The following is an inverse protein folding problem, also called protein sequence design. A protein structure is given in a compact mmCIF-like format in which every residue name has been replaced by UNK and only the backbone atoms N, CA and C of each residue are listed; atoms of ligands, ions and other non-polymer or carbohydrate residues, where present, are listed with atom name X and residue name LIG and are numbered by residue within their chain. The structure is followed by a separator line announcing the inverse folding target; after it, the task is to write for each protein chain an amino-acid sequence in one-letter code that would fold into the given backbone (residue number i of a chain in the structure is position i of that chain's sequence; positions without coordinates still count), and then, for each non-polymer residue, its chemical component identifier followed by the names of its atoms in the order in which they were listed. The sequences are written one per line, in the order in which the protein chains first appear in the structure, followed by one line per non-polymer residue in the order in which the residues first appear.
data_IF_726164419968
#
_entry.id   IF_726164419968
#
_cell.length_a   1.000
_cell.length_b   1.000
_cell.length_c   1.000
_cell.angle_alpha   90.00
_cell.angle_beta   90.00
_cell.angle_gamma   90.00
#
_symmetry.space_group_name_H-M   'P 1'
#
loop_
_entity.id
_entity.type
_entity.pdbx_description
1 polymer ?
#
# COMPACT_ATOMS: atom_id res chain seq x y z
N UNK A 1 -11.48 -22.98 -7.33
CA UNK A 1 -11.93 -22.04 -8.50
C UNK A 1 -11.79 -20.71 -7.61
N UNK A 2 -10.29 -20.39 -6.87
CA UNK A 2 -9.80 -19.11 -6.33
C UNK A 2 -8.84 -18.13 -7.10
N UNK A 3 -9.16 -18.08 -8.15
CA UNK A 3 -8.32 -17.32 -9.43
C UNK A 3 -9.20 -16.30 -9.96
N UNK A 4 -8.25 -14.64 -9.56
CA UNK A 4 -9.40 -13.62 -10.33
C UNK A 4 -8.29 -12.10 -9.54
N UNK A 5 -7.69 -12.23 -8.29
CA UNK A 5 -7.52 -11.21 -7.95
C UNK A 5 -6.13 -10.93 -7.21
N UNK A 6 -5.48 -11.71 -7.67
CA UNK A 6 -4.04 -11.10 -7.10
C UNK A 6 -2.86 -10.55 -8.60
N UNK A 7 -3.82 -11.38 -9.54
CA UNK A 7 -3.01 -10.19 -11.10
C UNK A 7 -3.26 -8.95 -10.98
N UNK A 8 -5.02 -8.69 -10.52
CA UNK A 8 -4.62 -6.66 -10.65
C UNK A 8 -4.11 -6.05 -9.46
N UNK A 9 -4.15 -6.33 -8.22
CA UNK A 9 -3.67 -6.03 -7.33
C UNK A 9 -2.25 -5.08 -7.26
N UNK A 10 -1.50 -6.28 -7.61
CA UNK A 10 0.22 -5.51 -7.84
C UNK A 10 0.38 -4.41 -8.44
N UNK A 11 -0.60 -4.69 -9.35
CA UNK A 11 0.10 -3.72 -10.71
C UNK A 11 -0.92 -2.59 -10.69
N UNK A 12 -2.29 -2.35 -9.83
CA UNK A 12 -2.72 -1.27 -9.63
C UNK A 12 -2.02 -0.80 -7.86
N UNK A 13 -1.22 -1.20 -7.05
CA UNK A 13 -0.58 -0.88 -6.26
C UNK A 13 0.71 0.26 -6.82
N UNK A 14 1.15 -0.69 -8.05
CA UNK A 14 2.26 0.38 -8.83
C UNK A 14 1.91 1.62 -9.19
N UNK A 15 0.63 0.90 -10.42
CA UNK A 15 -0.02 2.33 -10.78
C UNK A 15 -0.38 3.48 -9.80
N UNK A 16 -0.84 3.19 -8.48
CA UNK A 16 -0.79 4.25 -7.73
C UNK A 16 0.05 4.91 -6.76
N UNK A 17 1.18 4.21 -6.63
CA UNK A 17 2.14 4.53 -6.29
C UNK A 17 3.24 5.52 -7.15
N UNK A 18 3.49 5.27 -8.33
CA UNK A 18 3.58 6.13 -9.49
C UNK A 18 3.27 6.87 -9.83
N UNK A 19 1.49 7.05 -10.09
CA UNK A 19 0.85 8.24 -10.15
C UNK A 19 0.79 9.00 -9.28
N UNK A 20 0.16 8.27 -8.21
CA UNK A 20 -0.26 9.64 -6.80
C UNK A 20 0.87 10.58 -6.27
N UNK A 21 2.01 9.32 -6.24
CA UNK A 21 3.31 9.59 -4.91
C UNK A 21 4.36 10.11 -5.55
N UNK A 22 4.89 9.26 -6.85
CA UNK A 22 6.09 9.57 -7.58
C UNK A 22 5.59 10.72 -8.58
N UNK A 23 4.40 10.80 -9.25
CA UNK A 23 4.25 11.77 -9.92
C UNK A 23 4.19 11.61 -11.54
N UNK A 24 4.91 10.63 -11.83
CA UNK A 24 4.69 9.37 -12.82
C UNK A 24 3.36 9.09 -13.72
N UNK A 25 3.05 9.97 -14.35
CA UNK A 25 1.52 9.27 -14.93
C UNK A 25 1.78 7.75 -15.67
N UNK A 26 0.86 6.63 -14.88
CA UNK A 26 1.10 5.52 -14.77
C UNK A 26 -0.60 4.92 -14.99
N UNK A 27 -0.49 3.73 -15.92
CA UNK A 27 -1.87 3.28 -15.70
C UNK A 27 -1.64 1.55 -15.85
N UNK A 28 -2.23 0.98 -14.90
CA UNK A 28 -2.01 -0.29 -14.58
C UNK A 28 -2.20 -1.12 -16.33
N UNK A 29 -2.86 -1.03 -16.90
CA UNK A 29 -3.08 -1.55 -18.36
C UNK A 29 -1.82 -1.20 -19.09
N UNK A 30 -0.94 -0.11 -18.87
CA UNK A 30 0.03 0.79 -19.14
C UNK A 30 1.34 -0.66 -18.71
N UNK A 31 1.31 -0.59 -17.50
CA UNK A 31 1.97 -1.04 -16.27
C UNK A 31 2.29 -2.36 -17.03
N UNK A 32 0.83 -3.44 -17.15
CA UNK A 32 0.55 -4.42 -17.46
C UNK A 32 1.20 -4.68 -19.04
N UNK A 33 1.30 -3.86 -20.00
CA UNK A 33 1.21 -4.19 -21.01
C UNK A 33 2.93 -4.06 -21.45
N UNK A 34 3.21 -3.04 -20.71
CA UNK A 34 4.89 -2.77 -20.61
C UNK A 34 5.57 -3.85 -19.84
N UNK A 35 5.08 -4.80 -19.16
CA UNK A 35 6.02 -5.71 -18.15
C UNK A 35 5.84 -6.89 -18.18
N UNK A 36 4.76 -7.29 -18.38
CA UNK A 36 4.20 -8.79 -19.13
C UNK A 36 4.17 -9.14 -20.40
N UNK A 37 4.18 -8.19 -21.70
CA UNK A 37 4.08 -8.74 -22.73
C UNK A 37 2.84 -9.51 -22.98
N UNK A 38 1.68 -9.04 -22.84
CA UNK A 38 0.55 -9.75 -23.41
C UNK A 38 0.24 -11.03 -22.65
N UNK A 39 0.70 -11.47 -21.66
CA UNK A 39 1.04 -12.62 -20.95
C UNK A 39 -0.43 -12.62 -20.08
N UNK A 40 -1.14 -11.63 -19.97
CA UNK A 40 -2.22 -11.35 -19.53
C UNK A 40 -3.50 -12.29 -19.77
N UNK A 41 -3.42 -12.18 -20.70
CA UNK A 41 -4.99 -13.31 -21.50
C UNK A 41 -5.44 -14.34 -21.00
N UNK A 42 -4.11 -15.29 -20.09
CA UNK A 42 -4.25 -16.44 -19.77
C UNK A 42 -5.33 -16.58 -18.58
N UNK A 43 -5.62 -15.57 -17.33
CA UNK A 43 -6.26 -15.34 -16.23
C UNK A 43 -5.26 -16.21 -15.37
N UNK A 44 -4.17 -16.76 -15.19
CA UNK A 44 -3.67 -17.50 -14.97
C UNK A 44 -2.30 -16.42 -13.62
N UNK A 45 -2.20 -15.82 -14.13
CA UNK A 45 -0.88 -14.93 -13.68
C UNK A 45 -0.95 -14.01 -12.32
N UNK A 46 -0.17 -14.91 -11.43
CA UNK A 46 -0.27 -14.15 -9.93
C UNK A 46 1.16 -12.85 -9.99
N UNK A 47 0.77 -11.82 -9.79
CA UNK A 47 1.78 -10.97 -10.05
C UNK A 47 2.95 -11.25 -8.45
N UNK A 48 4.14 -11.31 -8.37
CA UNK A 48 5.40 -11.47 -7.40
C UNK A 48 5.73 -9.82 -7.19
N UNK A 49 6.25 -10.10 -5.79
CA UNK A 49 7.11 -8.84 -5.55
C UNK A 49 8.11 -8.60 -6.92
N UNK A 50 8.89 -9.40 -7.39
CA UNK A 50 9.87 -9.73 -8.47
C UNK A 50 9.13 -8.90 -9.84
N UNK A 51 7.75 -9.37 -9.77
CA UNK A 51 6.82 -8.58 -11.32
C UNK A 51 6.93 -6.84 -10.95
N UNK A 52 6.23 -6.86 -9.61
CA UNK A 52 6.55 -5.53 -9.45
C UNK A 52 7.64 -4.44 -9.34
N UNK A 53 8.66 -5.36 -9.07
CA UNK A 53 9.45 -4.44 -8.77
C UNK A 53 10.67 -4.13 -10.24
N UNK A 54 10.19 -4.58 -11.18
CA UNK A 54 10.28 -5.08 -12.84
C UNK A 54 9.55 -3.63 -13.40
N UNK A 55 8.19 -3.86 -13.20
CA UNK A 55 7.52 -3.10 -12.99
C UNK A 55 7.65 -1.39 -12.75
N UNK A 56 8.46 -1.23 -11.44
CA UNK A 56 8.88 -0.20 -10.41
C UNK A 56 10.02 0.73 -11.65
N UNK A 57 10.98 -0.65 -11.80
CA UNK A 57 12.34 0.00 -12.91
C UNK A 57 11.92 0.41 -13.95
N UNK A 58 10.88 -0.08 -14.98
CA UNK A 58 10.92 0.61 -15.92
C UNK A 58 10.04 2.02 -16.17
N UNK A 59 9.79 2.63 -14.84
CA UNK A 59 10.01 4.33 -14.35
C UNK A 59 11.00 4.38 -13.79
N UNK A 60 12.61 3.83 -13.69
CA UNK A 60 13.56 4.64 -13.10
C UNK A 60 13.12 4.47 -11.37
N UNK A 61 12.33 3.76 -11.40
CA UNK A 61 12.13 3.83 -9.43
C UNK A 61 12.86 1.96 -9.15
N UNK A 62 14.07 2.12 -8.47
CA UNK A 62 14.41 0.69 -7.63
C UNK A 62 13.16 0.42 -6.75
N UNK A 63 12.92 -0.56 -6.62
CA UNK A 63 12.67 -1.46 -5.96
C UNK A 63 13.75 -2.44 -5.06
N UNK A 64 13.39 -2.62 -3.77
CA UNK A 64 14.00 -3.61 -2.85
C UNK A 64 13.21 -4.32 -1.90
N UNK A 65 13.04 -5.64 -2.05
CA UNK A 65 11.99 -6.41 -0.85
C UNK A 65 12.45 -6.52 0.17
N UNK A 66 12.44 -6.79 1.48
CA UNK A 66 13.01 -6.89 2.56
C UNK A 66 11.57 -7.49 3.54
N UNK A 67 12.22 -8.58 4.41
CA UNK A 67 11.63 -8.87 5.56
C UNK A 67 11.65 -8.59 6.78
N UNK A 68 10.73 -7.34 7.40
CA UNK A 68 10.03 -6.66 8.33
C UNK A 68 9.18 -6.54 8.81
N UNK A 69 9.33 -6.42 10.58
CA UNK A 69 8.38 -6.46 11.27
C UNK A 69 7.57 -4.84 11.24
N UNK A 70 6.79 -4.49 12.37
CA UNK A 70 6.41 -3.96 12.70
C UNK A 70 7.69 -2.54 13.34
N UNK A 71 8.16 -2.67 13.91
CA UNK A 71 9.40 -2.20 13.96
C UNK A 71 10.16 -1.54 12.89
N UNK A 72 10.41 -2.82 12.25
CA UNK A 72 11.50 -2.13 10.86
C UNK A 72 10.44 -1.57 9.89
N UNK A 73 9.93 -1.94 9.83
CA UNK A 73 8.76 -0.95 8.78
C UNK A 73 8.55 0.70 9.51
N UNK A 74 8.21 1.08 10.83
CA UNK A 74 8.59 2.17 11.52
C UNK A 74 9.73 2.75 10.82
N UNK A 75 10.85 1.91 11.26
CA UNK A 75 12.50 2.56 10.81
C UNK A 75 12.69 3.09 9.62
N UNK A 76 12.19 2.24 8.61
CA UNK A 76 12.07 2.47 7.02
C UNK A 76 11.16 3.95 7.00
N UNK A 77 10.22 4.12 7.33
CA UNK A 77 9.28 5.48 7.37
C UNK A 77 9.89 6.60 7.73
N UNK A 78 10.27 6.29 9.25
CA UNK A 78 11.31 7.10 9.57
C UNK A 78 12.54 8.06 8.77
N UNK A 79 12.96 6.89 8.00
CA UNK A 79 14.00 7.35 7.08
C UNK A 79 13.70 8.00 6.01
N UNK A 80 12.39 8.36 5.89
CA UNK A 80 12.02 9.06 4.53
C UNK A 80 11.13 7.84 3.48
N UNK A 81 11.28 6.52 3.63
CA UNK A 81 10.95 5.93 2.15
C UNK A 81 9.56 5.49 2.71
N UNK A 82 8.71 6.40 2.25
CA UNK A 82 7.29 6.02 2.24
C UNK A 82 7.00 6.87 0.87
N UNK A 83 5.83 6.28 -0.09
CA UNK A 83 5.17 5.09 0.51
C UNK A 83 6.05 3.44 0.33
N UNK A 84 5.76 2.72 1.11
CA UNK A 84 6.41 1.18 0.65
C UNK A 84 5.61 0.16 0.61
N UNK A 85 5.56 -0.49 -0.32
CA UNK A 85 4.54 -1.77 -0.38
C UNK A 85 4.79 -2.59 0.29
N UNK A 86 3.63 -3.36 0.97
CA UNK A 86 3.41 -4.30 1.99
C UNK A 86 2.60 -5.38 1.44
N UNK A 87 2.86 -6.13 1.82
CA UNK A 87 1.78 -7.89 0.93
C UNK A 87 1.40 -7.81 2.68
N UNK A 88 -0.11 -8.51 2.25
CA UNK A 88 -0.84 -9.18 2.96
C UNK A 88 -1.26 -10.55 2.37
N UNK A 89 -1.54 -11.13 3.38
CA UNK A 89 -1.74 -12.97 3.80
C UNK A 89 -2.99 -13.34 3.85
N UNK A 90 -3.32 -12.15 4.86
CA UNK A 90 -4.76 -12.58 5.31
C UNK A 90 -5.54 -11.01 5.29
N UNK A 91 -7.07 -11.37 4.97
CA UNK A 91 -8.06 -12.30 4.61
C UNK A 91 -7.79 -13.30 3.48
N UNK A 92 -7.37 -12.46 2.70
CA UNK A 92 -6.80 -12.47 1.33
C UNK A 92 -5.59 -12.01 0.86
N UNK A 93 -4.59 -12.67 0.01
CA UNK A 93 -3.38 -12.07 -0.68
C UNK A 93 -3.38 -11.09 -1.35
N UNK A 94 -2.86 -9.91 -0.67
CA UNK A 94 -3.05 -8.86 -1.11
C UNK A 94 -1.59 -7.92 -0.78
N UNK A 95 -1.77 -6.50 -2.19
CA UNK A 95 -0.64 -5.88 -1.99
C UNK A 95 -1.48 -4.11 -1.57
N UNK A 96 -0.76 -3.71 -0.27
CA UNK A 96 -1.15 -2.37 -0.13
C UNK A 96 0.32 -0.85 -0.60
N UNK A 97 0.19 0.04 0.24
CA UNK A 97 0.98 0.73 0.23
C UNK A 97 0.99 1.31 1.53
N UNK A 98 1.82 1.17 2.26
CA UNK A 98 1.87 1.66 3.89
C UNK A 98 2.21 3.09 3.65
N UNK A 99 1.63 4.36 3.90
CA UNK A 99 2.20 5.63 4.02
C UNK A 99 2.50 6.15 5.17
N UNK A 100 2.57 5.47 6.29
CA UNK A 100 3.36 5.86 7.59
C UNK A 100 2.80 5.32 8.65
N UNK A 101 2.56 5.98 9.68
CA UNK A 101 2.32 5.51 11.73
C UNK A 101 1.77 7.25 11.82
N UNK A 102 0.53 6.74 12.25
CA UNK A 102 0.03 7.75 13.34
C UNK A 102 -0.72 7.33 14.45
N UNK A 103 -0.22 7.73 15.37
CA UNK A 103 -0.97 7.43 16.64
C UNK A 103 -0.55 6.16 17.00
N UNK A 104 0.16 5.51 16.64
CA UNK A 104 0.72 3.95 16.86
C UNK A 104 -0.64 2.93 15.97
N UNK A 105 -0.67 3.66 15.17
CA UNK A 105 -1.44 2.90 13.81
C UNK A 105 -0.66 2.94 12.44
N UNK A 106 -0.74 2.22 12.05
CA UNK A 106 -0.11 2.07 10.12
C UNK A 106 -1.29 2.89 9.60
N UNK A 107 -1.05 3.43 8.52
CA UNK A 107 -2.00 4.33 7.71
C UNK A 107 -1.86 3.49 6.00
N UNK A 108 -2.60 3.19 5.58
CA UNK A 108 -2.30 2.38 4.23
C UNK A 108 -3.12 2.93 3.24
N UNK A 109 -2.81 2.93 1.84
CA UNK A 109 -3.47 3.30 0.73
C UNK A 109 -3.82 2.12 -0.02
N UNK A 110 -5.51 1.28 -0.14
CA UNK A 110 -5.43 0.43 -0.93
C UNK A 110 -6.20 0.25 -2.07
N UNK A 111 -5.51 -0.17 -3.10
CA UNK A 111 -6.60 0.30 -4.30
C UNK A 111 -7.86 -0.29 -4.56
N UNK A 112 -8.34 -1.29 -3.51
CA UNK A 112 -9.34 -2.11 -3.43
C UNK A 112 -10.31 -1.21 -2.42
N UNK A 113 -9.61 -0.97 -1.36
CA UNK A 113 -10.74 -0.65 0.04
C UNK A 113 -10.01 1.05 0.03
N UNK A 114 -9.19 1.99 -0.55
CA UNK A 114 -8.72 2.96 -0.21
C UNK A 114 -8.40 3.27 1.02
N UNK A 115 -8.39 4.80 2.11
CA UNK A 115 -7.43 4.60 2.75
C UNK A 115 -7.89 4.36 4.24
N UNK A 116 -6.90 3.49 4.62
CA UNK A 116 -7.44 2.86 6.08
C UNK A 116 -6.68 2.96 7.36
N UNK A 117 -6.88 3.18 8.15
CA UNK A 117 -5.97 3.47 9.61
C UNK A 117 -6.21 2.17 10.30
N UNK A 118 -4.81 1.40 10.42
CA UNK A 118 -5.17 -0.08 10.78
C UNK A 118 -4.30 0.19 12.59
N UNK A 119 -5.16 -0.71 13.61
CA UNK A 119 -4.10 -0.78 14.55
C UNK A 119 -3.32 -1.65 14.40
N UNK A 120 -2.11 -1.73 15.11
CA UNK A 120 -1.06 -2.75 15.06
C UNK A 120 -1.40 -4.02 15.16
N UNK A 121 -2.11 -4.40 16.11
CA UNK A 121 -3.34 -5.87 16.00
C UNK A 121 -3.75 -6.41 15.04
N UNK A 122 -4.66 -5.08 14.01
CA UNK A 122 -5.13 -5.59 12.58
C UNK A 122 -4.03 -5.64 12.15
N UNK A 123 -2.91 -4.54 11.47
CA UNK A 123 -2.24 -4.49 10.73
C UNK A 123 -1.50 -5.98 10.72
N UNK A 124 -0.56 -6.53 11.89
CA UNK A 124 0.13 -7.67 11.96
C UNK A 124 -0.77 -8.89 11.70
N UNK A 125 -2.42 -9.17 11.76
CA UNK A 125 -2.82 -9.99 11.41
C UNK A 125 -3.16 -10.23 9.93
N UNK A 126 -3.08 -9.03 9.35
CA UNK A 126 -3.45 -9.08 7.83
C UNK A 126 -1.62 -9.35 7.10
N UNK A 127 -0.71 -8.82 7.85
CA UNK A 127 0.77 -8.99 6.70
C UNK A 127 1.43 -9.99 7.17
N UNK A 128 2.35 -9.99 5.71
CA UNK A 128 2.99 -11.37 5.99
C UNK A 128 4.64 -11.10 6.38
N UNK A 129 4.79 -9.94 6.57
CA UNK A 129 6.43 -9.72 7.19
C UNK A 129 6.85 -9.20 5.83
N UNK A 130 6.64 -9.47 4.49
CA UNK A 130 7.49 -8.93 3.26
C UNK A 130 6.62 -7.80 3.35
N UNK A 131 7.92 -6.14 2.96
CA UNK A 131 7.62 -5.14 2.27
C UNK A 131 8.22 -4.86 1.08
N UNK A 132 8.29 -3.93 0.27
CA UNK A 132 9.15 -3.36 -0.53
C UNK A 132 9.22 -1.65 -0.69
N UNK A 133 10.51 -1.50 -0.49
CA UNK A 133 10.78 -0.11 -0.19
C UNK A 133 11.37 0.14 -1.68
N UNK A 134 11.00 1.50 -2.06
CA UNK A 134 10.88 2.00 -3.21
C UNK A 134 12.18 3.57 -2.69
N UNK A 135 12.88 3.89 -3.74
CA UNK A 135 13.80 4.75 -4.44
C UNK A 135 14.03 5.37 -5.98
N UNK A 136 14.18 6.77 -5.87
CA UNK A 136 14.73 7.02 -7.41
C UNK A 136 15.74 8.29 -7.12
N UNK A 137 16.52 8.00 -8.07
CA UNK A 137 17.70 9.32 -8.48
C UNK A 137 17.26 10.22 -8.97
N UNK A 138 15.88 10.13 -10.03
CA UNK A 138 15.81 11.30 -10.88
C UNK A 138 14.10 11.62 -10.66
N UNK A 139 13.53 11.07 -9.51
CA UNK A 139 11.89 10.97 -9.63
C UNK A 139 11.68 11.33 -7.87
N UNK A 140 11.42 12.13 -7.53
CA UNK A 140 10.76 12.33 -5.67
C UNK A 140 9.36 12.38 -5.47
N UNK A 141 9.47 11.75 -4.39
CA UNK A 141 7.67 11.60 -3.97
C UNK A 141 6.97 12.30 -3.35
N UNK A 142 6.23 12.70 -3.60
CA UNK A 142 5.33 13.87 -2.99
C UNK A 142 5.03 13.56 -1.83
N UNK A 143 5.77 13.84 -0.81
CA UNK A 143 5.65 13.67 0.52
C UNK A 143 4.59 14.70 1.39
N UNK A 144 4.10 15.91 0.92
CA UNK A 144 2.98 16.69 0.78
C UNK A 144 1.97 15.63 1.18
N UNK A 145 1.44 14.86 0.00
CA UNK A 145 0.65 14.39 -0.54
C UNK A 145 0.31 12.71 0.25
N UNK A 146 1.25 11.94 0.57
CA UNK A 146 1.75 11.53 2.07
C UNK A 146 1.07 11.86 2.91
N UNK A 147 1.93 12.65 3.51
CA UNK A 147 1.32 13.35 4.87
C UNK A 147 -0.10 14.04 4.77
N UNK A 148 -0.45 14.37 3.89
CA UNK A 148 -1.94 14.69 3.63
C UNK A 148 -2.55 13.47 4.23
N UNK A 149 -2.88 12.08 3.00
CA UNK A 149 -3.18 10.99 3.44
C UNK A 149 -3.18 10.33 4.76
N UNK A 150 -1.67 10.54 5.00
CA UNK A 150 -1.78 9.89 6.70
C UNK A 150 -2.65 11.19 7.53
N UNK A 151 -2.75 12.01 7.38
CA UNK A 151 -3.33 13.01 8.67
C UNK A 151 -5.00 12.37 8.22
N UNK A 152 -5.30 12.66 7.04
CA UNK A 152 -6.90 12.49 6.57
C UNK A 152 -7.26 10.90 7.27
N UNK A 153 -6.48 9.71 7.08
CA UNK A 153 -6.76 8.73 7.36
C UNK A 153 -7.59 8.36 8.83
N UNK A 154 -5.91 9.19 9.81
CA UNK A 154 -5.96 9.14 11.41
C UNK A 154 -7.28 9.83 11.74
N UNK A 155 -7.31 10.94 11.13
CA UNK A 155 -8.62 12.31 11.66
C UNK A 155 -9.97 11.16 11.21
N UNK A 156 -10.01 10.92 9.97
CA UNK A 156 -10.98 10.55 10.24
C UNK A 156 -11.67 8.93 11.14
N UNK A 157 -10.64 8.00 11.33
CA UNK A 157 -10.69 7.38 12.68
C UNK A 157 -10.96 8.00 13.77
N UNK A 158 -10.62 9.00 14.47
CA UNK A 158 -11.17 9.30 15.64
C UNK A 158 -12.28 9.97 15.62
N UNK A 159 -12.73 10.75 14.06
CA UNK A 159 -14.17 11.26 14.22
C UNK A 159 -14.46 9.73 14.36
N UNK A 160 -14.59 8.71 13.89
CA UNK A 160 -15.68 7.68 14.04
C UNK A 160 -15.76 7.19 15.58
N UNK A 161 -14.93 7.04 16.32
CA UNK A 161 -14.26 6.03 17.84
C UNK A 161 -15.17 7.77 19.01
N UNK A 162 -15.36 8.58 18.39
CA UNK A 162 -15.88 10.09 19.19
C UNK A 162 -17.02 9.38 18.75
N UNK A 163 -18.01 9.30 17.60
CA UNK A 163 -19.16 9.32 17.37
C UNK A 163 -19.86 8.08 18.19
N UNK A 164 -19.09 7.04 17.63
CA UNK A 164 -19.22 5.61 18.36
C UNK A 164 -19.28 5.98 19.58
N UNK A 165 -18.42 6.31 20.63
CA UNK A 165 -18.76 6.90 22.42
C UNK A 165 -19.79 7.64 22.63
N UNK A 166 -20.23 9.00 21.81
CA UNK A 166 -21.28 8.97 21.75
C UNK A 166 -22.51 8.48 21.46
N UNK A 167 -22.69 7.52 21.14
CA UNK A 167 -23.60 6.93 20.78
C UNK A 167 -24.05 5.70 22.00
N UNK A 168 -22.80 5.38 22.24
CA UNK A 168 -22.61 4.44 23.37
C UNK A 168 -23.34 4.40 24.69
N UNK A 169 -23.11 5.94 25.07
CA UNK A 169 -23.34 6.59 26.02
C UNK A 169 -24.61 7.55 26.39
N UNK A 170 -25.39 7.55 25.18
CA UNK A 170 -26.60 7.86 24.68
C UNK A 170 -27.66 6.42 24.84
N UNK A 171 -27.01 5.11 24.30
CA UNK A 171 -27.84 3.96 24.47
C UNK A 171 -27.90 3.55 25.85
N UNK A 172 -27.04 4.04 26.85
CA UNK A 172 -26.49 3.32 28.28
C UNK A 172 -28.24 4.02 29.43
N UNK A 173 -28.32 5.02 28.64
CA UNK A 173 -29.46 5.74 29.25
C UNK A 173 -31.24 5.06 28.93
#
# INVERSE_FOLDING_TARGET
LEQGYDTSCGMSVVATALDLYWGEPATETGIITATLGGAVDSGLYTVSLADMAAAFAAYGVAARAFKLDWEGLNAVVAKGYSPIVVHYERPERHFALLLGFKGGRAVTADPARGLESLSREAFETRYSGSAMALASKALSVDGALVDRAVAEAAGRHERLESAASRFALRAGR
#
